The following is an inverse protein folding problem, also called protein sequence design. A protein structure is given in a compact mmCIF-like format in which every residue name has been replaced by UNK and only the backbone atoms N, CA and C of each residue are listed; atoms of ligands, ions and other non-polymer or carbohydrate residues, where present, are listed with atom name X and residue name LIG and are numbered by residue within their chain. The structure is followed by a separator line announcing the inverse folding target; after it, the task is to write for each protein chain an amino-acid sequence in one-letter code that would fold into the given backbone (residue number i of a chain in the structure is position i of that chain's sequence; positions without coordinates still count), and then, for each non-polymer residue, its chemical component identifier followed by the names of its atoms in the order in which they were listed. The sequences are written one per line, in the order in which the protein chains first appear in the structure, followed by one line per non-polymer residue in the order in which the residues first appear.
data_IF_188479824563
#
_entry.id   IF_188479824563
#
_cell.length_a   1.000
_cell.length_b   1.000
_cell.length_c   1.000
_cell.angle_alpha   90.00
_cell.angle_beta   90.00
_cell.angle_gamma   90.00
#
_symmetry.space_group_name_H-M   'P 1'
#
loop_
_entity.id
_entity.type
_entity.pdbx_description
1 polymer ?
#
# COMPACT_ATOMS: atom_id res chain seq x y z
N UNK A 1 -17.70 43.40 37.06
CA UNK A 1 -18.98 42.69 36.36
C UNK A 1 -19.07 43.34 35.12
N UNK A 2 -18.51 43.28 33.93
CA UNK A 2 -18.61 42.21 32.49
C UNK A 2 -17.60 41.95 32.16
N UNK A 3 -16.96 41.11 31.53
CA UNK A 3 -16.13 40.15 30.34
C UNK A 3 -16.38 40.32 29.70
N UNK A 4 -15.39 40.89 28.48
CA UNK A 4 -15.48 41.23 27.09
C UNK A 4 -14.04 40.40 26.63
N UNK A 5 -14.25 40.16 25.02
CA UNK A 5 -13.17 39.22 24.24
C UNK A 5 -12.74 37.80 24.74
N UNK A 6 -13.45 36.89 24.10
CA UNK A 6 -13.90 36.54 23.11
C UNK A 6 -12.71 35.41 22.10
N UNK A 7 -13.01 34.54 21.89
CA UNK A 7 -11.66 33.20 22.23
C UNK A 7 -11.41 33.42 20.37
N UNK A 8 -10.07 33.39 20.26
CA UNK A 8 -10.09 32.51 19.08
C UNK A 8 -8.75 31.91 19.10
N UNK A 9 -9.33 30.44 19.46
CA UNK A 9 -8.86 28.49 18.98
C UNK A 9 -8.23 29.29 17.76
N UNK A 10 -7.04 29.61 17.24
CA UNK A 10 -6.39 29.67 15.86
C UNK A 10 -5.57 28.46 15.62
N UNK A 11 -6.18 27.48 15.51
CA UNK A 11 -5.78 26.99 14.59
C UNK A 11 -4.13 26.28 14.42
N UNK A 12 -4.41 25.16 14.75
CA UNK A 12 -3.39 23.70 14.61
C UNK A 12 -2.59 24.01 13.10
N UNK A 13 -1.69 24.92 13.33
CA UNK A 13 -0.94 25.10 12.20
C UNK A 13 0.66 23.99 12.16
N UNK A 14 0.22 22.40 12.11
CA UNK A 14 0.96 21.69 11.52
C UNK A 14 0.99 20.51 10.81
N UNK A 15 0.30 21.23 10.07
CA UNK A 15 -0.23 20.21 8.67
C UNK A 15 1.04 20.27 7.92
N UNK A 16 2.35 19.62 8.46
CA UNK A 16 3.64 20.10 7.90
C UNK A 16 4.59 19.13 7.81
N UNK A 17 4.04 17.84 8.18
CA UNK A 17 5.43 16.69 8.42
C UNK A 17 4.81 15.57 7.11
N UNK A 18 4.39 16.08 5.70
CA UNK A 18 4.96 15.14 4.74
C UNK A 18 6.24 15.47 4.50
N UNK A 19 7.06 14.81 5.71
CA UNK A 19 8.25 14.37 5.68
C UNK A 19 8.38 13.36 4.89
N UNK A 20 9.17 13.30 4.21
CA UNK A 20 9.66 11.70 3.13
C UNK A 20 9.43 10.88 4.17
N UNK A 21 8.34 10.14 4.45
CA UNK A 21 8.33 8.72 5.43
C UNK A 21 8.84 7.71 4.80
N UNK A 22 10.23 7.50 5.11
CA UNK A 22 10.50 6.58 4.86
C UNK A 22 9.25 5.10 4.75
N UNK A 23 9.13 4.94 3.66
CA UNK A 23 7.54 3.85 3.82
C UNK A 23 7.53 3.15 4.99
N UNK A 24 6.45 3.27 5.74
CA UNK A 24 6.29 2.49 6.90
C UNK A 24 6.16 0.68 6.49
N UNK A 25 7.21 0.04 7.50
CA UNK A 25 6.70 -1.53 7.38
C UNK A 25 5.92 -2.09 6.24
N UNK A 26 4.82 -1.43 7.27
CA UNK A 26 3.08 -2.19 6.76
C UNK A 26 3.01 -1.44 5.07
N UNK A 27 3.21 -0.25 4.95
CA UNK A 27 3.32 0.31 3.39
C UNK A 27 4.25 -0.42 2.53
N UNK A 28 5.34 -1.22 2.55
CA UNK A 28 6.22 -1.96 2.16
C UNK A 28 5.76 -3.67 1.88
N UNK A 29 4.81 -3.79 3.29
CA UNK A 29 4.22 -5.15 3.19
C UNK A 29 2.73 -5.05 2.32
N UNK A 30 2.10 -3.96 2.86
CA UNK A 30 1.15 -3.98 1.37
C UNK A 30 1.18 -3.72 0.53
N UNK A 31 2.51 -2.85 -0.39
CA UNK A 31 2.66 -2.71 -2.13
C UNK A 31 2.93 -4.21 -2.20
N UNK A 32 3.55 -5.27 -1.57
CA UNK A 32 3.96 -6.51 -2.43
C UNK A 32 3.00 -7.35 -2.35
N UNK A 33 2.23 -7.51 -0.97
CA UNK A 33 0.87 -8.14 -0.84
C UNK A 33 0.06 -7.69 -2.03
N UNK A 34 -0.13 -6.68 -2.31
CA UNK A 34 -0.94 -6.11 -3.57
C UNK A 34 -0.55 -6.82 -4.92
N UNK A 35 0.79 -6.54 -4.87
CA UNK A 35 1.28 -6.93 -6.16
C UNK A 35 0.94 -8.27 -6.07
N UNK A 36 1.32 -9.35 -4.95
CA UNK A 36 1.41 -10.50 -5.18
C UNK A 36 0.01 -11.22 -5.37
N UNK A 37 -0.83 -10.47 -4.97
CA UNK A 37 -2.71 -10.77 -4.36
C UNK A 37 -2.76 -10.41 -6.44
N UNK A 38 -2.52 -9.00 -6.94
CA UNK A 38 -3.03 -9.03 -8.20
C UNK A 38 -2.50 -9.58 -9.39
N UNK A 39 -1.41 -10.89 -9.23
CA UNK A 39 -1.29 -12.00 -10.43
C UNK A 39 -1.80 -13.17 -9.97
N UNK A 40 -1.58 -13.45 -8.26
CA UNK A 40 -2.84 -14.56 -8.31
C UNK A 40 -4.37 -14.35 -8.61
N UNK A 41 -4.84 -13.38 -8.66
CA UNK A 41 -6.40 -13.17 -9.16
C UNK A 41 -6.43 -13.06 -10.95
N UNK A 42 -5.15 -12.70 -11.48
CA UNK A 42 -5.24 -13.00 -12.68
C UNK A 42 -5.18 -14.92 -13.23
N UNK A 43 -4.54 -15.23 -11.96
CA UNK A 43 -4.20 -16.74 -12.50
C UNK A 43 -2.50 -16.54 -13.10
N UNK A 44 -1.80 -15.58 -12.94
CA UNK A 44 -0.60 -15.50 -13.16
C UNK A 44 0.09 -15.44 -12.33
N UNK A 45 0.05 -15.81 -11.07
CA UNK A 45 1.32 -16.11 -10.27
C UNK A 45 2.21 -17.08 -10.69
N UNK A 46 2.25 -18.25 -11.50
CA UNK A 46 3.08 -19.25 -12.20
C UNK A 46 3.96 -18.48 -13.09
N UNK A 47 3.26 -17.25 -13.77
CA UNK A 47 3.69 -16.40 -14.98
C UNK A 47 4.96 -16.19 -15.03
N UNK A 48 6.47 -16.13 -15.60
CA UNK A 48 7.72 -15.74 -15.60
C UNK A 48 7.86 -14.51 -15.46
N UNK A 49 6.74 -13.70 -15.87
CA UNK A 49 7.07 -11.98 -15.02
C UNK A 49 6.74 -11.89 -13.65
N UNK A 50 5.53 -12.44 -13.17
CA UNK A 50 5.73 -12.33 -11.61
C UNK A 50 7.20 -13.26 -11.29
N UNK A 51 7.60 -14.54 -11.53
CA UNK A 51 8.59 -15.04 -11.08
C UNK A 51 10.45 -14.18 -11.10
N UNK A 52 10.04 -13.32 -12.15
CA UNK A 52 11.33 -12.23 -12.03
C UNK A 52 10.99 -10.91 -11.69
N UNK A 53 10.01 -10.35 -11.47
CA UNK A 53 9.69 -9.48 -10.78
C UNK A 53 9.33 -9.57 -9.19
N UNK A 54 8.54 -10.22 -9.01
CA UNK A 54 8.35 -10.58 -7.46
C UNK A 54 9.51 -10.43 -6.44
N UNK A 55 10.78 -11.60 -6.61
CA UNK A 55 11.67 -11.55 -5.90
C UNK A 55 12.67 -10.31 -6.05
N UNK A 56 12.47 -9.31 -7.08
CA UNK A 56 13.11 -7.82 -7.43
C UNK A 56 12.39 -6.83 -6.45
N UNK A 57 10.74 -6.79 -6.35
CA UNK A 57 10.76 -5.87 -5.05
C UNK A 57 10.85 -6.49 -3.55
N UNK A 58 10.58 -7.89 -3.86
CA UNK A 58 11.44 -8.50 -1.91
C UNK A 58 12.55 -7.97 -1.87
N UNK A 59 13.75 -8.01 -2.64
CA UNK A 59 14.93 -7.20 -2.40
C UNK A 59 14.66 -5.86 -1.85
N UNK A 60 14.02 -5.25 -3.24
CA UNK A 60 13.62 -3.61 -3.25
C UNK A 60 13.26 -3.03 -1.54
N UNK A 61 12.39 -3.72 -1.22
CA UNK A 61 11.28 -3.57 0.11
C UNK A 61 12.10 -4.05 1.03
N UNK A 62 13.03 -4.94 1.38
CA UNK A 62 13.63 -5.33 2.10
C UNK A 62 12.99 -6.76 2.78
N UNK A 63 12.10 -7.40 2.34
CA UNK A 63 11.29 -8.26 2.99
C UNK A 63 11.41 -9.85 2.53
N UNK A 64 10.69 -10.09 3.78
CA UNK A 64 10.31 -11.74 3.08
C UNK A 64 8.89 -12.28 2.92
N UNK A 65 8.84 -13.17 1.62
CA UNK A 65 7.62 -13.97 1.40
C UNK A 65 7.12 -14.48 2.22
N UNK A 66 7.59 -14.68 3.34
CA UNK A 66 6.81 -15.24 4.80
C UNK A 66 5.86 -13.91 4.90
N UNK A 67 6.57 -13.00 5.27
CA UNK A 67 5.61 -11.86 6.03
C UNK A 67 5.33 -11.02 5.22
N UNK A 68 5.45 -11.02 3.53
CA UNK A 68 3.94 -10.28 3.05
C UNK A 68 2.44 -11.78 2.89
N UNK A 69 3.32 -13.18 2.81
CA UNK A 69 1.70 -14.42 3.33
C UNK A 69 1.22 -13.75 4.37
N UNK A 70 1.81 -13.81 5.77
CA UNK A 70 1.03 -13.53 6.57
C UNK A 70 0.29 -12.32 6.62
N UNK A 71 1.17 -11.30 5.94
CA UNK A 71 0.47 -9.81 6.10
C UNK A 71 -0.79 -10.06 5.23
N UNK A 72 -0.59 -10.93 3.71
CA UNK A 72 -2.07 -10.82 2.93
C UNK A 72 -3.10 -11.59 3.89
N UNK A 73 -3.08 -12.40 4.78
CA UNK A 73 -4.04 -13.40 5.62
C UNK A 73 -4.49 -12.42 6.50
N UNK A 74 -3.53 -11.60 7.22
CA UNK A 74 -4.34 -10.82 8.20
C UNK A 74 -5.10 -9.36 7.54
N UNK A 75 -4.40 -9.36 5.96
CA UNK A 75 -5.44 -7.85 5.80
C UNK A 75 -5.82 -8.27 4.21
N UNK A 76 -6.37 -9.54 4.58
CA UNK A 76 -6.88 -10.51 2.95
C UNK A 76 -8.07 -9.50 2.25
N UNK A 77 -8.76 -8.77 3.06
CA UNK A 77 -10.00 -7.89 2.38
C UNK A 77 -9.37 -6.77 1.58
N UNK A 78 -8.36 -5.76 2.69
CA UNK A 78 -7.97 -4.67 2.35
C UNK A 78 -6.98 -4.73 0.69
N UNK A 79 -6.19 -6.18 1.10
CA UNK A 79 -5.35 -6.32 -0.11
C UNK A 79 -5.36 -6.85 -1.49
N UNK A 80 -6.99 -7.44 -1.36
CA UNK A 80 -7.61 -8.24 -2.54
C UNK A 80 -8.63 -6.91 -3.20
N UNK A 81 -8.95 -5.72 -2.28
CA UNK A 81 -9.77 -4.88 -2.71
C UNK A 81 -8.93 -3.95 -3.54
N UNK A 82 -7.46 -3.90 -3.09
CA UNK A 82 -6.51 -3.01 -3.91
C UNK A 82 -5.92 -3.46 -5.02
N UNK A 83 -5.71 -5.05 -4.80
CA UNK A 83 -5.02 -5.65 -5.78
C UNK A 83 -5.97 -5.99 -7.12
N UNK A 84 -7.45 -5.72 -6.69
CA UNK A 84 -8.65 -5.33 -8.03
C UNK A 84 -8.57 -4.52 -8.46
N UNK A 85 -8.52 -3.40 -7.78
CA UNK A 85 -8.82 -1.49 -8.08
C UNK A 85 -7.14 -1.33 -8.84
N UNK A 86 -6.14 -1.99 -8.30
CA UNK A 86 -4.35 -1.38 -9.09
C UNK A 86 -4.39 -2.29 -10.71
N UNK A 87 -5.24 -3.23 -10.13
CA UNK A 87 -5.10 -3.57 -11.96
C UNK A 87 -5.74 -2.59 -12.95
N UNK A 88 -4.85 -1.46 -13.22
CA UNK A 88 -5.19 -1.02 -14.85
C UNK A 88 -6.44 -1.98 -15.72
N UNK A 89 -7.22 -1.80 -15.83
CA UNK A 89 -8.10 -2.48 -16.64
C UNK A 89 -7.21 -3.03 -18.04
N UNK A 90 -6.29 -4.08 -18.50
CA UNK A 90 -6.19 -3.74 -19.79
C UNK A 90 -6.87 -3.33 -20.94
N UNK A 91 -6.47 -1.79 -21.46
CA UNK A 91 -6.62 -0.67 -22.30
C UNK A 91 -7.31 -1.80 -23.39
N UNK A 92 -8.07 -0.98 -23.99
CA UNK A 92 -8.61 -1.85 -25.00
C UNK A 92 -7.70 -2.43 -25.96
N UNK A 93 -7.43 -3.49 -26.48
CA UNK A 93 -6.36 -4.08 -27.40
C UNK A 93 -7.30 -3.64 -28.62
N UNK A 94 -6.87 -2.18 -29.29
CA UNK A 94 -7.00 -2.36 -30.82
C UNK A 94 -6.32 -2.86 -31.42
#
# INVERSE_FOLDING_TARGET
MTSRGDTPSRRNRLKGEQMGKAKSLKDKLYGAAVLKMSFRLRGDEESPAFKFVYPGVLRDLELEDDAVERYIVDNREAVERAARGASPAPGPRT
#
